data_IF_370945857580
#
_entry.id   IF_370945857580
#
_cell.length_a   1.000
_cell.length_b   1.000
_cell.length_c   1.000
_cell.angle_alpha   90.00
_cell.angle_beta   90.00
_cell.angle_gamma   90.00
#
_symmetry.space_group_name_H-M   'P 1'
#
loop_
_entity.id
_entity.type
_entity.pdbx_description
1 polymer ?
#
# COMPACT_ATOMS: atom_id res chain seq x y z
N UNK A 1 -21.91 27.20 -10.08
CA UNK A 1 -20.69 26.77 -10.11
C UNK A 1 -20.23 25.03 -10.27
N UNK A 2 -20.70 24.73 -11.59
CA UNK A 2 -20.67 23.06 -12.08
C UNK A 2 -19.56 22.83 -12.83
N UNK A 3 -18.46 22.69 -12.51
CA UNK A 3 -17.61 22.23 -13.26
C UNK A 3 -17.05 20.88 -12.39
N UNK A 4 -18.16 19.53 -13.02
CA UNK A 4 -17.44 18.00 -13.54
C UNK A 4 -16.58 17.40 -12.08
N UNK A 5 -17.38 16.56 -11.51
CA UNK A 5 -16.62 15.15 -11.83
C UNK A 5 -15.50 15.23 -12.36
N UNK A 6 -14.18 15.12 -11.27
CA UNK A 6 -13.82 14.59 -10.96
C UNK A 6 -13.41 13.54 -9.46
N UNK A 7 -14.20 12.61 -9.76
CA UNK A 7 -13.71 11.75 -8.83
C UNK A 7 -12.49 11.89 -8.42
N UNK A 8 -12.37 12.72 -7.17
CA UNK A 8 -10.60 12.71 -6.99
C UNK A 8 -10.13 11.19 -6.50
N UNK A 9 -9.85 10.55 -7.71
CA UNK A 9 -9.28 8.94 -7.35
C UNK A 9 -8.03 9.36 -6.05
N UNK A 10 -8.50 9.66 -5.20
CA UNK A 10 -7.86 9.94 -3.84
C UNK A 10 -7.45 8.38 -3.63
N UNK A 11 -6.36 8.27 -3.94
CA UNK A 11 -5.52 7.06 -3.83
C UNK A 11 -5.81 6.58 -2.01
N UNK A 12 -6.29 5.52 -2.40
CA UNK A 12 -6.85 5.18 -0.57
C UNK A 12 -5.77 5.13 0.29
N UNK A 13 -4.33 5.59 -0.32
CA UNK A 13 -3.04 5.22 0.67
C UNK A 13 -2.71 7.19 0.99
N UNK A 14 -2.18 7.12 1.97
CA UNK A 14 -1.76 8.58 2.01
C UNK A 14 -0.05 8.85 2.47
N UNK A 15 0.32 9.38 2.06
CA UNK A 15 1.94 9.40 1.92
C UNK A 15 2.22 9.92 3.68
N UNK A 16 3.28 9.03 4.27
CA UNK A 16 3.52 9.22 5.67
C UNK A 16 2.20 8.39 6.78
N UNK A 17 1.71 7.96 6.65
CA UNK A 17 0.64 7.33 6.79
C UNK A 17 0.76 5.92 7.54
N UNK A 18 0.12 5.29 8.36
CA UNK A 18 0.43 3.84 8.76
C UNK A 18 -0.15 2.63 8.66
N UNK A 19 -0.87 2.09 8.41
CA UNK A 19 -1.47 0.81 7.92
C UNK A 19 -1.58 -0.50 8.19
N UNK A 20 -2.38 -1.18 9.00
CA UNK A 20 -2.11 -2.40 9.41
C UNK A 20 -2.35 -3.37 8.09
N UNK A 21 -1.56 -3.90 7.74
CA UNK A 21 -2.04 -4.63 6.64
C UNK A 21 -1.36 -6.30 6.64
N UNK A 22 -2.26 -6.91 5.88
CA UNK A 22 -1.92 -8.58 5.87
C UNK A 22 -1.50 -9.13 4.46
N UNK A 23 -0.04 -9.40 4.37
CA UNK A 23 0.84 -9.79 3.60
C UNK A 23 0.10 -11.31 2.97
N UNK A 24 -0.74 -10.77 1.82
CA UNK A 24 -1.21 -12.16 1.34
C UNK A 24 -0.50 -12.95 0.04
N UNK A 25 0.50 -12.82 -0.94
CA UNK A 25 1.81 -13.33 -0.89
C UNK A 25 3.18 -12.57 -1.18
N UNK A 26 4.36 -12.83 -0.99
CA UNK A 26 5.45 -13.31 -1.14
C UNK A 26 6.16 -13.52 -2.25
N UNK A 27 6.75 -12.56 -2.73
CA UNK A 27 7.48 -13.04 -4.16
C UNK A 27 8.56 -13.87 -3.70
N UNK A 28 9.04 -14.97 -4.63
CA UNK A 28 9.93 -15.39 -4.83
C UNK A 28 11.65 -15.11 -3.83
N UNK A 29 11.54 -13.70 -4.01
CA UNK A 29 12.41 -13.07 -3.55
C UNK A 29 12.55 -12.42 -2.02
N UNK A 30 11.70 -12.79 -1.64
CA UNK A 30 11.00 -12.30 -0.03
C UNK A 30 10.05 -10.78 -0.15
N UNK A 31 10.05 -10.41 -1.00
CA UNK A 31 9.29 -9.11 -1.45
C UNK A 31 7.64 -9.86 -1.12
N UNK A 32 7.25 -8.74 0.04
CA UNK A 32 5.98 -8.79 0.32
C UNK A 32 4.54 -7.81 -0.66
N UNK A 33 3.20 -8.69 -1.16
CA UNK A 33 2.32 -8.11 -1.86
C UNK A 33 1.49 -8.09 -1.17
N UNK A 34 1.08 -6.99 -0.90
CA UNK A 34 -0.16 -6.33 -0.35
C UNK A 34 -1.01 -5.65 -1.36
N UNK A 35 -2.93 -5.53 -1.11
CA UNK A 35 -3.41 -5.02 -1.76
C UNK A 35 -4.64 -4.04 -0.78
N UNK A 36 -4.30 -2.67 -0.97
CA UNK A 36 -5.49 -1.98 0.06
C UNK A 36 -6.32 -1.66 -0.75
N UNK A 37 -7.63 -1.92 -0.37
CA UNK A 37 -8.93 -1.39 -1.29
C UNK A 37 -8.51 -1.69 -2.84
N UNK A 38 -7.73 -2.37 -3.65
CA UNK A 38 -7.65 -2.54 -4.99
C UNK A 38 -6.02 -1.55 -5.27
N UNK A 39 -5.59 -1.32 -4.64
CA UNK A 39 -4.45 -0.13 -4.57
C UNK A 39 -3.16 -1.11 -4.08
N UNK A 40 -2.04 -1.50 -4.83
CA UNK A 40 -1.40 -2.75 -5.02
C UNK A 40 -0.04 -1.73 -4.30
N UNK A 41 0.60 -2.69 -2.83
CA UNK A 41 1.50 -1.89 -2.03
C UNK A 41 2.60 -2.83 -2.04
N UNK A 42 4.05 -2.28 -2.41
CA UNK A 42 5.06 -3.17 -2.11
C UNK A 42 5.78 -3.42 -0.51
N UNK A 43 5.86 -4.01 0.19
CA UNK A 43 6.68 -4.04 1.16
C UNK A 43 7.73 -5.07 1.12
N UNK A 44 9.06 -4.71 0.88
CA UNK A 44 10.34 -5.68 1.25
C UNK A 44 10.54 -5.81 3.15
N UNK A 45 11.01 -6.90 2.95
CA UNK A 45 11.18 -7.65 4.51
C UNK A 45 10.08 -7.91 5.60
N UNK A 46 8.84 -8.35 4.82
CA UNK A 46 7.85 -8.98 5.32
C UNK A 46 7.59 -10.66 4.81
N UNK A 47 6.84 -10.94 5.43
CA UNK A 47 6.67 -12.90 5.35
C UNK A 47 4.92 -12.80 4.84
N UNK A 48 4.80 -13.66 4.15
CA UNK A 48 3.30 -14.21 3.99
C UNK A 48 2.93 -14.52 5.04
N UNK A 49 0.97 -14.23 5.04
CA UNK A 49 0.36 -14.67 6.35
C UNK A 49 0.72 -13.75 7.62
N UNK A 50 1.78 -13.24 7.59
CA UNK A 50 2.08 -12.05 8.26
C UNK A 50 0.87 -10.76 8.50
N UNK A 51 0.94 -9.94 9.82
CA UNK A 51 -0.05 -8.83 9.75
C UNK A 51 1.34 -7.90 10.23
N UNK A 52 1.44 -7.32 9.56
CA UNK A 52 2.61 -5.76 10.16
C UNK A 52 2.41 -4.66 9.46
N UNK A 53 2.66 -4.02 10.29
CA UNK A 53 2.30 -2.21 10.75
C UNK A 53 3.05 -1.85 9.03
N UNK A 54 2.75 -0.87 8.28
CA UNK A 54 3.67 -0.68 7.14
C UNK A 54 3.26 0.77 7.38
N UNK A 55 4.45 1.66 6.61
CA UNK A 55 4.09 3.12 6.89
C UNK A 55 4.54 3.56 5.29
N UNK A 56 3.77 4.07 4.61
CA UNK A 56 3.81 4.92 3.41
C UNK A 56 4.63 5.84 2.70
N UNK A 57 5.79 5.44 2.20
CA UNK A 57 6.82 6.65 2.04
C UNK A 57 6.49 7.64 0.89
N UNK A 58 5.80 6.67 -0.07
CA UNK A 58 5.81 6.83 -1.41
C UNK A 58 4.24 6.56 -1.75
N UNK A 59 3.53 7.68 -2.30
CA UNK A 59 1.80 6.81 -3.57
C UNK A 59 2.52 7.29 -4.91
N UNK A 60 2.11 6.46 -5.72
CA UNK A 60 2.23 6.39 -6.82
C UNK A 60 0.51 6.71 -7.38
N UNK A 61 0.79 6.99 -8.93
CA UNK A 61 -0.53 7.08 -9.60
C UNK A 61 -1.15 5.76 -9.47
N UNK A 62 -0.70 4.33 -9.32
CA UNK A 62 -1.55 2.92 -9.21
C UNK A 62 -1.00 1.83 -8.22
N UNK A 63 -0.04 2.70 -7.60
CA UNK A 63 0.96 1.37 -6.59
C UNK A 63 1.54 2.48 -5.29
N UNK A 64 1.96 2.11 -3.98
CA UNK A 64 2.48 2.76 -3.39
C UNK A 64 3.98 1.70 -2.44
N UNK A 65 4.54 2.16 -2.58
CA UNK A 65 5.97 1.68 -1.33
C UNK A 65 5.59 2.01 0.05
N UNK A 66 5.63 1.03 0.33
CA UNK A 66 6.00 1.37 2.24
C UNK A 66 6.93 0.25 2.89
N UNK A 67 7.41 1.35 4.03
CA UNK A 67 8.36 0.29 5.05
C UNK A 67 7.47 -0.37 5.87
N UNK A 68 8.21 -1.70 6.05
CA UNK A 68 7.98 -1.88 7.76
C UNK A 68 8.10 -1.36 8.74
N UNK A 69 7.79 -1.23 9.34
CA UNK A 69 7.82 -0.69 10.76
C UNK A 69 7.90 -1.47 11.99
N UNK A 70 7.15 -2.34 12.11
CA UNK A 70 7.44 -3.17 13.26
C UNK A 70 7.23 -4.49 12.80
#
# INVERSE_FOLDING_TARGET
MEERRFGISTPPVEEGAEYDVKIDSLGRKGDGITHIEGFVVFVPGVSVGDEVKIRITRVGQRFAFAEVIS
#
